data_IF_166444043465
#
_entry.id   IF_166444043465
#
_cell.length_a   1.000
_cell.length_b   1.000
_cell.length_c   1.000
_cell.angle_alpha   90.00
_cell.angle_beta   90.00
_cell.angle_gamma   90.00
#
_symmetry.space_group_name_H-M   'P 1'
#
loop_
_entity.id
_entity.type
_entity.pdbx_description
1 polymer ?
#
# COMPACT_ATOMS: atom_id res chain seq x y z
N UNK A 1 18.84 1.91 1.02
CA UNK A 1 17.47 2.22 -0.31
C UNK A 1 16.49 2.26 0.99
N UNK A 2 15.75 3.11 0.47
CA UNK A 2 14.20 3.63 1.68
C UNK A 2 13.31 2.28 1.41
N UNK A 3 12.54 1.91 2.18
CA UNK A 3 11.69 0.43 2.55
C UNK A 3 10.40 1.10 1.95
N UNK A 4 10.36 0.30 0.80
CA UNK A 4 8.72 1.03 0.33
C UNK A 4 7.54 1.09 1.10
N UNK A 5 7.59 0.14 2.31
CA UNK A 5 6.53 0.58 3.51
C UNK A 5 6.98 1.97 4.04
N UNK A 6 7.33 2.61 4.42
CA UNK A 6 8.08 3.62 4.72
C UNK A 6 7.30 4.72 3.70
N UNK A 7 7.69 4.23 2.80
CA UNK A 7 7.44 5.64 1.38
C UNK A 7 5.62 5.86 1.36
N UNK A 8 5.52 4.31 1.19
CA UNK A 8 3.50 3.98 1.46
C UNK A 8 3.21 4.89 2.67
N UNK A 9 3.94 4.74 3.60
CA UNK A 9 3.34 5.41 4.90
C UNK A 9 3.33 6.65 4.63
N UNK A 10 4.28 7.31 4.28
CA UNK A 10 4.86 8.95 3.62
C UNK A 10 4.08 9.53 3.23
N UNK A 11 3.41 8.65 1.79
CA UNK A 11 2.72 9.25 1.13
C UNK A 11 1.18 9.16 1.76
N UNK A 12 0.72 8.67 1.95
CA UNK A 12 -0.71 8.27 3.26
C UNK A 12 -0.77 9.30 3.92
N UNK A 13 0.11 10.16 4.39
CA UNK A 13 0.11 10.45 5.66
C UNK A 13 0.67 11.73 5.20
N UNK A 14 0.67 12.32 4.24
CA UNK A 14 0.40 13.47 3.08
C UNK A 14 -0.42 13.92 3.09
N UNK A 15 -2.02 13.13 2.44
CA UNK A 15 -2.93 13.33 2.12
C UNK A 15 -3.95 12.26 2.32
N UNK A 16 -4.14 11.32 3.56
CA UNK A 16 -4.73 10.31 3.87
C UNK A 16 -5.70 9.99 3.15
N UNK A 17 -6.71 10.74 2.90
CA UNK A 17 -7.65 10.77 2.22
C UNK A 17 -8.30 10.98 0.33
N UNK A 18 -6.71 11.16 -0.27
CA UNK A 18 -6.72 11.35 -1.03
C UNK A 18 -7.30 10.09 -2.20
N UNK A 19 -7.37 10.12 -3.32
CA UNK A 19 -7.57 9.00 -4.38
C UNK A 19 -6.12 8.42 -4.60
N UNK A 20 -5.31 8.51 -4.44
CA UNK A 20 -3.94 8.23 -4.17
C UNK A 20 -3.66 7.13 -3.09
N UNK A 21 -4.06 7.68 -2.14
CA UNK A 21 -3.75 7.39 -0.65
C UNK A 21 -4.50 5.94 -0.55
N UNK A 22 -5.66 6.44 -1.03
CA UNK A 22 -6.53 5.43 -0.71
C UNK A 22 -7.04 3.97 -1.99
N UNK A 23 -6.07 4.38 -2.78
CA UNK A 23 -5.78 3.69 -3.76
C UNK A 23 -4.02 2.58 -3.32
N UNK A 24 -2.88 3.13 -2.69
CA UNK A 24 -2.11 2.55 -2.13
C UNK A 24 -2.33 1.70 -1.21
N UNK A 25 -3.72 2.35 0.00
CA UNK A 25 -3.97 1.53 1.08
C UNK A 25 -4.88 0.62 0.59
N UNK A 26 -5.84 0.19 -0.49
CA UNK A 26 -6.26 -0.69 -0.82
C UNK A 26 -5.83 -1.48 -1.65
N UNK A 27 -4.39 -1.47 -2.38
CA UNK A 27 -3.75 -2.49 -2.97
C UNK A 27 -2.74 -2.58 -1.29
N UNK A 28 -2.15 -2.27 -0.45
CA UNK A 28 -1.57 -3.12 0.56
C UNK A 28 -2.86 -3.91 1.19
N UNK A 29 -4.16 -3.74 1.76
CA UNK A 29 -4.76 -4.03 2.07
C UNK A 29 -5.35 -5.60 1.09
N UNK A 30 -5.34 -5.48 -0.04
CA UNK A 30 -5.88 -6.55 -0.90
C UNK A 30 -4.22 -7.66 -0.83
N UNK A 31 -3.47 -7.60 -0.43
CA UNK A 31 -2.29 -8.29 0.12
C UNK A 31 -2.72 -8.93 1.53
N UNK A 32 -3.08 -8.70 2.25
CA UNK A 32 -3.61 -9.68 3.33
C UNK A 32 -4.45 -10.98 3.10
N UNK A 33 -5.61 -10.55 1.69
CA UNK A 33 -6.25 -11.60 1.89
C UNK A 33 -5.93 -12.67 0.79
N UNK A 34 -4.99 -13.97 0.98
CA UNK A 34 -4.65 -14.82 0.31
C UNK A 34 -5.59 -15.78 -0.48
N UNK A 35 -6.46 -16.38 0.63
CA UNK A 35 -7.75 -16.96 0.19
C UNK A 35 -8.82 -16.44 -0.71
N UNK A 36 -8.71 -15.12 -0.84
CA UNK A 36 -9.20 -14.27 -1.99
C UNK A 36 -8.54 -14.33 -3.26
N UNK A 37 -7.29 -14.50 -3.16
CA UNK A 37 -6.56 -14.50 -4.60
C UNK A 37 -5.96 -13.31 -4.82
N UNK A 38 -5.85 -12.46 -4.01
CA UNK A 38 -4.89 -10.94 -4.36
C UNK A 38 -5.75 -10.42 -5.16
N UNK A 39 -6.78 -10.05 -5.09
CA UNK A 39 -7.94 -9.39 -6.53
C UNK A 39 -7.06 -7.91 -6.09
N UNK A 40 -6.64 -6.86 -6.51
CA UNK A 40 -6.93 -5.89 -6.67
C UNK A 40 -6.96 -5.12 -8.28
N UNK A 41 -8.20 -4.20 -8.71
CA UNK A 41 -8.35 -3.93 -10.23
C UNK A 41 -6.67 -2.64 -10.53
N UNK A 42 -6.69 -3.44 -11.50
CA UNK A 42 -5.68 -2.70 -12.37
C UNK A 42 -6.36 -1.05 -12.74
N UNK A 43 -6.99 -1.09 -12.97
CA UNK A 43 -7.86 0.23 -13.37
C UNK A 43 -7.64 1.54 -12.19
N UNK A 44 -7.62 1.10 -10.72
CA UNK A 44 -7.46 1.91 -10.01
C UNK A 44 -5.48 2.56 -10.05
N UNK A 45 -4.87 1.96 -10.42
CA UNK A 45 -3.69 2.36 -10.75
C UNK A 45 -3.65 4.05 -11.82
N UNK A 46 -4.69 4.23 -12.44
CA UNK A 46 -5.18 5.73 -12.87
C UNK A 46 -5.18 6.78 -11.67
N UNK A 47 -5.59 6.07 -10.63
CA UNK A 47 -5.80 7.13 -9.53
C UNK A 47 -4.11 7.82 -8.86
N UNK A 48 -2.98 7.08 -9.33
CA UNK A 48 -2.03 7.53 -9.08
C UNK A 48 -0.98 8.02 -10.20
N UNK A 49 -0.19 9.08 -9.75
CA UNK A 49 0.78 9.76 -10.59
C UNK A 49 2.04 9.08 -11.11
N UNK A 50 3.12 9.24 -11.55
CA UNK A 50 3.86 8.35 -12.30
C UNK A 50 4.97 7.56 -11.09
N UNK A 51 5.33 8.75 -10.30
CA UNK A 51 5.99 7.69 -8.69
C UNK A 51 5.11 7.29 -8.45
N UNK A 52 4.17 7.68 -8.00
CA UNK A 52 3.07 6.80 -6.81
C UNK A 52 2.52 5.34 -7.60
N UNK A 53 2.75 4.79 -8.84
CA UNK A 53 3.18 4.23 -9.70
C UNK A 53 3.94 2.80 -9.46
N UNK A 54 5.13 3.98 -8.82
CA UNK A 54 6.30 3.23 -8.61
C UNK A 54 6.32 2.35 -7.69
N UNK A 55 5.89 3.22 -6.52
CA UNK A 55 5.20 2.35 -5.00
C UNK A 55 4.49 1.35 -5.14
N UNK A 56 3.39 1.14 -6.27
CA UNK A 56 2.49 0.39 -6.39
C UNK A 56 3.31 -0.97 -6.86
N UNK A 57 4.35 -0.73 -7.76
CA UNK A 57 4.99 -2.11 -8.54
C UNK A 57 6.03 -2.56 -7.21
N UNK A 58 6.46 -1.45 -6.69
CA UNK A 58 6.98 -2.33 -5.57
C UNK A 58 7.00 -3.02 -4.55
N UNK A 59 5.40 -2.38 -4.23
CA UNK A 59 4.84 -3.59 -2.96
C UNK A 59 4.24 -4.57 -3.99
N UNK A 60 3.95 -4.71 -5.42
CA UNK A 60 4.26 -5.93 -5.71
C UNK A 60 5.06 -6.73 -6.00
N UNK A 61 6.40 -6.40 -5.84
CA UNK A 61 7.48 -6.88 -5.56
C UNK A 61 7.84 -7.93 -4.47
N UNK A 62 7.23 -6.51 -3.62
CA UNK A 62 7.41 -7.12 -2.16
C UNK A 62 6.46 -8.13 -1.76
N UNK A 63 5.55 -8.33 -1.79
CA UNK A 63 4.55 -9.41 -2.55
C UNK A 63 5.41 -10.80 -2.71
N UNK A 64 5.58 -10.51 -3.97
CA UNK A 64 5.94 -11.48 -4.88
C UNK A 64 7.77 -12.27 -3.85
N UNK A 65 7.95 -11.89 -3.23
CA UNK A 65 9.52 -11.79 -2.39
C UNK A 65 8.64 -12.52 -1.06
N UNK A 66 7.47 -12.55 -0.66
CA UNK A 66 6.84 -13.00 0.21
C UNK A 66 6.37 -12.19 1.57
N UNK A 67 7.05 -11.04 1.06
CA UNK A 67 7.57 -9.79 2.39
C UNK A 67 6.40 -8.92 3.54
N UNK A 68 5.17 -9.84 2.80
CA UNK A 68 3.31 -9.14 2.88
C UNK A 68 3.35 -9.73 4.59
N UNK A 69 4.29 -9.95 5.03
CA UNK A 69 3.93 -10.60 6.55
C UNK A 69 5.27 -10.24 7.39
N UNK A 70 4.53 -10.52 9.16
CA UNK A 70 5.63 -10.43 9.62
C UNK A 70 5.36 -9.16 10.28
N UNK A 71 6.36 -9.09 12.10
CA UNK A 71 6.32 -7.59 12.11
C UNK A 71 6.81 -6.39 11.59
N UNK A 72 7.36 -6.41 10.26
CA UNK A 72 7.64 -5.14 9.56
C UNK A 72 6.16 -4.37 8.95
N UNK A 73 5.85 -5.70 8.17
CA UNK A 73 4.09 -5.85 7.46
C UNK A 73 3.29 -5.20 8.69
N UNK A 74 2.84 -6.13 9.91
CA UNK A 74 1.90 -5.35 10.83
C UNK A 74 2.16 -4.09 11.12
N UNK A 75 3.41 -3.05 11.33
CA UNK A 75 3.67 -2.47 12.15
C UNK A 75 3.13 -1.35 10.97
N UNK A 76 3.45 -1.54 9.50
CA UNK A 76 3.26 0.02 8.44
C UNK A 76 2.05 -0.59 8.48
N UNK A 77 1.04 -1.67 8.12
CA UNK A 77 -0.48 -1.38 8.13
C UNK A 77 -0.82 -0.88 9.53
N UNK A 78 -0.52 -0.99 10.50
CA UNK A 78 -1.26 -0.48 11.68
C UNK A 78 -1.01 1.10 11.47
N UNK A 79 0.17 1.71 10.79
CA UNK A 79 0.49 2.88 10.62
C UNK A 79 -0.84 3.60 9.75
N UNK A 80 -1.11 2.85 8.26
CA UNK A 80 -1.97 3.49 7.79
C UNK A 80 -3.28 3.57 8.04
N UNK A 81 -3.84 1.93 8.92
CA UNK A 81 -4.74 2.31 9.02
C UNK A 81 -5.11 3.00 9.96
N UNK A 82 -4.45 3.54 10.63
CA UNK A 82 -4.66 5.01 11.57
C UNK A 82 -4.88 5.92 11.05
N UNK A 83 -3.79 6.27 9.86
CA UNK A 83 -3.89 7.39 8.97
C UNK A 83 -5.15 7.31 8.25
N UNK A 84 -5.92 6.69 8.05
CA UNK A 84 -7.03 6.56 6.42
C UNK A 84 -8.05 6.73 7.66
N UNK A 85 -8.07 6.15 8.95
CA UNK A 85 -9.60 5.88 9.88
C UNK A 85 -9.60 7.05 10.27
N UNK A 86 -7.84 8.09 10.56
CA UNK A 86 -8.38 9.40 11.52
C UNK A 86 -8.30 10.72 10.27
N UNK A 87 -7.63 10.29 9.54
CA UNK A 87 -7.60 11.75 8.50
C UNK A 87 -8.61 12.36 7.84
#
# INVERSE_FOLDING_TARGET
MSDVLDEVVAEISAAPHSAASLTLYALVSTMEFEQAGYLFKLGKLRDLSAPQRQLAYRLMELMVQGANRGERWTHAKQQMDGLVRNG
#
